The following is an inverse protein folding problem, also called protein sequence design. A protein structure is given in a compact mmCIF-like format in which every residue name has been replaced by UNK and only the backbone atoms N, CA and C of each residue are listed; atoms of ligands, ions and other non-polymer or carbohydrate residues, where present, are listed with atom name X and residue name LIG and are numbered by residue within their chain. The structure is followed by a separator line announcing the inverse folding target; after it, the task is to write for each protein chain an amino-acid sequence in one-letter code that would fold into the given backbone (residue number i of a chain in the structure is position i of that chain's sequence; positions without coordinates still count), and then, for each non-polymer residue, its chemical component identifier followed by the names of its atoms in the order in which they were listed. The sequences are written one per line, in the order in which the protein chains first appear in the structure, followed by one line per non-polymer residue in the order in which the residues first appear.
data_IF_101337363444
#
_entry.id   IF_101337363444
#
_cell.length_a   1.000
_cell.length_b   1.000
_cell.length_c   1.000
_cell.angle_alpha   90.00
_cell.angle_beta   90.00
_cell.angle_gamma   90.00
#
_symmetry.space_group_name_H-M   'P 1'
#
loop_
_entity.id
_entity.type
_entity.pdbx_description
1 polymer ?
#
# COMPACT_ATOMS: atom_id res chain seq x y z
N UNK A 1 8.07 22.30 -49.75
CA UNK A 1 7.35 23.04 -50.38
C UNK A 1 5.99 23.12 -50.00
N UNK A 2 5.91 24.80 -49.77
CA UNK A 2 5.09 25.66 -49.36
C UNK A 2 3.31 25.16 -49.68
N UNK A 3 2.28 24.78 -48.94
CA UNK A 3 0.86 25.28 -48.91
C UNK A 3 0.63 25.86 -48.23
N UNK A 4 0.26 27.72 -48.00
CA UNK A 4 -0.49 28.49 -46.84
C UNK A 4 -1.97 28.44 -47.28
N UNK A 5 -2.14 27.98 -46.31
CA UNK A 5 -3.79 28.49 -46.02
C UNK A 5 -3.70 29.39 -45.77
N UNK A 6 -4.58 30.70 -46.34
CA UNK A 6 -4.84 31.77 -46.23
C UNK A 6 -5.93 32.16 -45.53
N UNK A 7 -6.07 32.86 -44.43
CA UNK A 7 -7.61 33.02 -44.17
C UNK A 7 -8.24 34.10 -44.99
N UNK A 8 -9.61 34.46 -44.82
CA UNK A 8 -10.47 35.81 -45.25
C UNK A 8 -10.90 36.12 -44.17
N UNK A 9 -10.67 37.69 -44.46
CA UNK A 9 -11.05 38.41 -43.01
C UNK A 9 -12.79 39.10 -43.58
N UNK A 10 -13.31 39.27 -42.64
CA UNK A 10 -14.40 40.29 -42.32
C UNK A 10 -15.83 39.79 -42.83
N UNK A 11 -16.50 39.63 -41.37
CA UNK A 11 -17.97 40.36 -41.29
C UNK A 11 -19.13 39.86 -42.16
N UNK A 12 -20.08 39.04 -41.56
CA UNK A 12 -21.70 38.91 -42.09
C UNK A 12 -22.03 37.91 -40.83
N UNK A 13 -23.79 37.92 -40.94
CA UNK A 13 -24.53 37.12 -39.78
C UNK A 13 -25.33 36.51 -41.03
N UNK A 14 -25.37 35.33 -40.32
CA UNK A 14 -26.22 33.94 -40.94
C UNK A 14 -26.21 32.73 -41.33
N UNK A 15 -26.64 31.72 -40.37
CA UNK A 15 -27.11 30.59 -41.40
C UNK A 15 -26.09 29.76 -42.66
N UNK A 16 -25.77 28.75 -42.57
CA UNK A 16 -25.57 27.46 -43.08
C UNK A 16 -25.19 26.09 -42.72
N UNK A 17 -26.15 24.86 -42.14
CA UNK A 17 -25.00 23.71 -42.60
C UNK A 17 -24.29 23.56 -44.03
N UNK A 18 -23.12 22.57 -43.66
CA UNK A 18 -22.81 21.49 -44.34
C UNK A 18 -21.33 21.40 -45.31
N UNK A 19 -20.57 20.16 -45.21
CA UNK A 19 -19.59 19.73 -45.82
C UNK A 19 -18.40 20.65 -46.19
N UNK A 20 -17.19 19.58 -45.47
CA UNK A 20 -15.97 19.21 -45.73
C UNK A 20 -15.65 17.66 -46.00
N UNK A 21 -15.86 16.66 -47.16
CA UNK A 21 -15.90 15.74 -47.46
C UNK A 21 -14.75 14.75 -46.85
N UNK A 22 -14.47 13.41 -46.87
CA UNK A 22 -13.57 12.79 -46.87
C UNK A 22 -12.64 12.13 -47.77
N UNK A 23 -11.64 12.07 -47.41
CA UNK A 23 -10.59 11.41 -48.59
C UNK A 23 -9.70 10.09 -47.98
N UNK A 24 -10.04 9.29 -48.68
CA UNK A 24 -9.16 7.94 -47.81
C UNK A 24 -8.08 8.08 -48.83
N UNK A 25 -7.18 7.51 -48.18
CA UNK A 25 -5.51 7.33 -48.78
C UNK A 25 -5.56 5.57 -48.81
N UNK A 26 -5.34 4.89 -49.75
CA UNK A 26 -5.44 3.93 -50.17
C UNK A 26 -3.76 3.35 -50.07
N UNK A 27 -3.06 2.57 -49.46
CA UNK A 27 -1.64 2.56 -49.76
C UNK A 27 -2.06 0.60 -50.21
N UNK A 28 -1.10 0.10 -51.18
CA UNK A 28 -1.02 -0.88 -51.60
C UNK A 28 -0.27 -1.60 -50.95
N UNK A 29 -0.28 -2.91 -50.80
CA UNK A 29 0.65 -4.21 -50.51
C UNK A 29 0.47 -5.20 -49.23
N UNK A 30 -0.94 -5.68 -49.78
CA UNK A 30 -0.91 -7.16 -48.55
C UNK A 30 -0.81 -8.11 -49.80
N UNK A 31 0.44 -9.00 -49.24
CA UNK A 31 0.45 -10.32 -49.46
C UNK A 31 -0.13 -11.48 -48.76
N UNK A 32 -1.33 -12.08 -49.89
CA UNK A 32 -1.96 -13.37 -48.33
C UNK A 32 -1.12 -14.42 -48.41
N UNK A 33 -1.20 -14.75 -47.05
CA UNK A 33 -1.16 -15.96 -46.43
C UNK A 33 -2.00 -16.59 -45.38
N UNK A 34 -2.33 -17.76 -46.30
CA UNK A 34 -3.30 -18.73 -45.43
C UNK A 34 -3.50 -18.90 -43.82
N UNK A 35 -4.61 -18.62 -43.35
CA UNK A 35 -5.17 -20.02 -42.20
C UNK A 35 -4.86 -19.77 -40.52
N UNK A 36 -5.52 -18.80 -40.07
CA UNK A 36 -6.06 -19.07 -38.79
C UNK A 36 -6.71 -18.40 -38.43
N UNK A 37 -8.27 -18.37 -37.44
CA UNK A 37 -9.18 -17.16 -37.07
C UNK A 37 -8.50 -17.45 -35.60
N UNK A 38 -8.78 -15.92 -35.24
CA UNK A 38 -8.64 -15.66 -33.78
C UNK A 38 -9.24 -14.62 -33.81
N UNK A 39 -10.34 -14.25 -32.82
CA UNK A 39 -11.01 -13.26 -31.91
C UNK A 39 -9.90 -12.27 -31.10
N UNK A 40 -10.63 -10.97 -31.24
CA UNK A 40 -10.24 -9.48 -30.59
C UNK A 40 -10.04 -9.21 -29.77
N UNK A 41 -8.99 -9.32 -29.31
CA UNK A 41 -8.77 -8.68 -27.80
C UNK A 41 -8.41 -7.12 -28.19
N UNK A 42 -9.20 -5.53 -27.77
CA UNK A 42 -9.25 -4.65 -27.55
C UNK A 42 -6.99 -4.05 -27.63
N UNK A 43 -6.75 -3.46 -28.29
CA UNK A 43 -5.43 -2.72 -28.07
C UNK A 43 -5.77 -1.45 -27.27
N UNK A 44 -5.20 -1.41 -25.76
CA UNK A 44 -5.07 -0.50 -25.36
C UNK A 44 -3.52 0.26 -25.94
N UNK A 45 -3.57 1.61 -26.30
CA UNK A 45 -2.61 2.24 -26.80
C UNK A 45 -2.43 3.51 -25.48
N UNK A 46 -1.25 2.82 -24.77
CA UNK A 46 -0.29 3.82 -24.17
C UNK A 46 0.08 5.15 -24.63
N UNK A 47 -0.81 6.17 -24.68
CA UNK A 47 -0.51 7.71 -24.77
C UNK A 47 0.39 8.47 -23.49
N UNK A 48 1.89 8.02 -23.77
CA UNK A 48 2.46 8.95 -22.73
C UNK A 48 2.52 10.26 -23.27
N UNK A 49 1.90 11.23 -22.51
CA UNK A 49 2.21 12.99 -22.35
C UNK A 49 3.13 13.25 -21.25
N UNK A 50 4.16 13.74 -21.77
CA UNK A 50 4.98 14.29 -20.79
C UNK A 50 4.25 15.73 -20.93
N UNK A 51 4.72 16.17 -19.48
CA UNK A 51 3.99 18.08 -19.28
C UNK A 51 5.46 18.65 -18.81
N UNK A 52 5.52 19.71 -19.27
CA UNK A 52 6.08 20.97 -19.33
C UNK A 52 6.07 21.32 -17.90
N UNK A 53 7.35 21.67 -16.88
CA UNK A 53 7.42 22.93 -15.84
C UNK A 53 6.72 24.21 -15.97
N UNK A 54 6.30 24.63 -14.80
CA UNK A 54 6.23 26.00 -14.90
C UNK A 54 5.28 26.82 -14.82
N UNK A 55 4.18 26.23 -13.60
CA UNK A 55 2.98 27.46 -13.51
C UNK A 55 3.31 27.75 -12.01
N UNK A 56 3.03 29.00 -11.70
CA UNK A 56 3.87 30.04 -10.56
C UNK A 56 2.37 30.61 -9.74
N UNK A 57 2.42 30.40 -8.29
CA UNK A 57 1.43 29.98 -7.33
C UNK A 57 1.88 31.50 -6.80
N UNK A 58 0.74 32.59 -7.18
CA UNK A 58 0.51 34.08 -6.46
C UNK A 58 -0.61 34.71 -7.08
N UNK A 59 -1.70 34.55 -6.17
CA UNK A 59 -2.20 36.11 -6.15
C UNK A 59 -3.93 35.68 -6.77
N UNK A 60 -5.40 36.16 -5.88
CA UNK A 60 -6.39 35.96 -6.39
C UNK A 60 -7.14 35.65 -5.20
N UNK A 61 -7.21 36.25 -4.04
CA UNK A 61 -8.03 36.88 -2.84
C UNK A 61 -9.97 36.66 -3.29
N UNK A 62 -10.60 35.92 -3.12
CA UNK A 62 -11.62 36.22 -3.50
C UNK A 62 -12.95 35.52 -2.52
N UNK A 63 -13.76 36.50 -1.49
CA UNK A 63 -14.24 35.97 -0.91
C UNK A 63 -15.58 34.74 -1.18
N UNK A 64 -15.37 34.07 -0.47
CA UNK A 64 -16.77 32.98 -0.78
C UNK A 64 -16.56 31.98 0.29
N UNK A 65 -17.18 31.44 1.19
CA UNK A 65 -17.29 30.15 2.07
C UNK A 65 -18.13 29.61 1.17
N UNK A 66 -17.50 28.21 0.76
CA UNK A 66 -18.28 26.68 1.06
C UNK A 66 -17.05 26.29 1.46
N UNK A 67 -17.58 24.83 2.59
CA UNK A 67 -16.25 23.96 2.73
C UNK A 67 -16.18 23.11 1.52
N UNK A 68 -14.45 23.34 0.95
CA UNK A 68 -13.71 22.14 0.70
C UNK A 68 -14.02 20.71 1.19
N UNK A 69 -14.70 20.23 0.52
CA UNK A 69 -15.19 18.93 0.47
C UNK A 69 -13.41 17.86 0.31
N UNK A 70 -12.91 17.86 0.91
CA UNK A 70 -11.74 16.98 0.05
C UNK A 70 -12.23 16.05 -0.19
N UNK A 71 -11.85 15.74 -1.75
CA UNK A 71 -12.32 14.66 -3.00
C UNK A 71 -11.38 13.56 -1.65
N UNK A 72 -12.59 12.75 -1.89
CA UNK A 72 -12.85 11.24 -1.02
C UNK A 72 -11.80 10.57 -2.32
N UNK A 73 -10.68 9.77 -2.22
CA UNK A 73 -9.79 9.06 -3.00
C UNK A 73 -10.94 7.96 -3.86
N UNK A 74 -10.53 7.78 -5.19
CA UNK A 74 -11.82 6.70 -6.15
C UNK A 74 -11.71 5.40 -5.87
N UNK A 75 -10.95 4.90 -4.80
CA UNK A 75 -11.17 3.81 -4.72
C UNK A 75 -11.85 2.58 -3.44
N UNK A 76 -12.99 3.68 -2.85
CA UNK A 76 -13.72 2.96 -2.51
C UNK A 76 -14.79 2.18 -3.39
N UNK A 77 -14.85 0.70 -3.20
CA UNK A 77 -15.87 0.14 -3.86
C UNK A 77 -16.80 0.25 -2.78
N UNK A 78 -18.01 1.43 -3.57
CA UNK A 78 -19.42 1.20 -2.51
C UNK A 78 -19.90 0.16 -3.46
N UNK A 79 -20.07 -1.15 -2.39
CA UNK A 79 -20.15 -2.63 -3.14
C UNK A 79 -22.04 -2.33 -3.11
N UNK A 80 -22.35 -1.56 -3.99
CA UNK A 80 -23.94 -1.34 -4.49
C UNK A 80 -24.01 -3.42 -4.87
N UNK A 81 -24.42 -3.60 -3.52
CA UNK A 81 -25.32 -5.46 -3.87
C UNK A 81 -26.28 -4.91 -4.61
N UNK A 82 -26.68 -5.00 -5.86
CA UNK A 82 -27.64 -5.01 -6.36
C UNK A 82 -28.47 -6.13 -6.61
N UNK A 83 -28.92 -6.49 -5.69
CA UNK A 83 -29.81 -8.11 -5.59
C UNK A 83 -30.89 -7.69 -6.76
N UNK A 84 -30.34 -8.20 -7.94
CA UNK A 84 -31.53 -8.97 -8.90
C UNK A 84 -31.26 -9.76 -8.90
N UNK A 85 -31.70 -10.19 -7.48
CA UNK A 85 -32.76 -11.51 -7.22
C UNK A 85 -34.28 -11.64 -7.76
N UNK A 86 -34.12 -12.79 -8.83
CA UNK A 86 -36.05 -12.64 -8.96
C UNK A 86 -36.26 -13.47 -7.68
N UNK A 87 -36.78 -12.85 -6.70
CA UNK A 87 -37.82 -13.17 -5.16
C UNK A 87 -39.20 -14.29 -6.16
N UNK A 88 -38.35 -15.31 -6.96
CA UNK A 88 -39.57 -15.92 -6.56
C UNK A 88 -40.92 -16.58 -5.42
N UNK A 89 -41.53 -15.57 -5.04
CA UNK A 89 -41.93 -16.21 -3.34
C UNK A 89 -42.79 -17.63 -3.70
N UNK A 90 -41.97 -18.17 -3.14
CA UNK A 90 -42.50 -19.77 -2.72
C UNK A 90 -43.42 -19.85 -1.28
N UNK A 91 -44.97 -19.74 -1.72
CA UNK A 91 -45.58 -19.85 -0.63
C UNK A 91 -45.03 -20.85 0.70
N UNK A 92 -44.54 -20.61 1.65
CA UNK A 92 -44.89 -20.73 2.80
C UNK A 92 -45.48 -21.12 3.77
N UNK A 93 -46.71 -21.97 3.89
CA UNK A 93 -47.94 -22.48 4.75
C UNK A 93 -47.22 -21.91 5.85
N UNK A 94 -47.30 -20.35 6.86
CA UNK A 94 -47.09 -20.56 8.15
C UNK A 94 -48.15 -21.43 9.31
N UNK A 95 -47.84 -22.65 9.62
CA UNK A 95 -48.44 -22.79 10.60
C UNK A 95 -48.19 -21.98 11.67
N UNK A 96 -49.02 -21.09 12.49
CA UNK A 96 -48.81 -20.40 13.65
C UNK A 96 -49.06 -20.93 14.77
N UNK A 97 -48.20 -21.76 15.25
CA UNK A 97 -48.20 -22.39 16.39
C UNK A 97 -47.64 -21.15 17.22
N UNK A 98 -48.81 -21.07 18.58
CA UNK A 98 -48.76 -20.03 19.60
C UNK A 98 -48.24 -19.41 20.32
N UNK A 99 -47.12 -18.89 20.58
CA UNK A 99 -46.01 -18.55 20.87
C UNK A 99 -46.30 -18.12 21.85
N UNK A 100 -46.33 -18.50 23.43
CA UNK A 100 -46.48 -17.73 24.90
C UNK A 100 -46.30 -16.47 24.74
N UNK A 101 -47.59 -15.08 25.26
CA UNK A 101 -46.92 -13.60 25.39
C UNK A 101 -46.11 -13.36 26.53
N UNK A 102 -44.70 -14.05 26.07
CA UNK A 102 -43.19 -13.17 26.54
C UNK A 102 -43.41 -11.61 26.13
N UNK A 103 -43.01 -10.80 27.78
CA UNK A 103 -42.76 -9.48 27.04
C UNK A 103 -41.39 -9.15 26.32
N UNK A 104 -41.63 -9.38 25.01
CA UNK A 104 -40.32 -9.43 24.03
C UNK A 104 -40.00 -8.15 23.60
N UNK A 105 -38.61 -8.38 23.32
CA UNK A 105 -37.81 -7.14 22.85
C UNK A 105 -38.27 -6.65 21.50
N UNK A 106 -38.91 -5.38 21.08
CA UNK A 106 -39.96 -4.95 20.24
C UNK A 106 -38.88 -5.34 19.30
N UNK A 107 -39.23 -5.14 18.28
CA UNK A 107 -38.71 -5.31 16.74
C UNK A 107 -38.05 -4.35 16.08
N UNK A 108 -38.93 -2.80 16.69
CA UNK A 108 -38.10 -1.83 16.23
C UNK A 108 -37.59 -1.30 17.03
N UNK A 109 -37.11 -1.43 18.27
CA UNK A 109 -35.48 -1.36 19.80
C UNK A 109 -34.50 -2.09 18.99
N UNK A 110 -34.94 -3.10 18.37
CA UNK A 110 -33.83 -4.23 17.67
C UNK A 110 -33.07 -3.46 16.48
N UNK A 111 -34.18 -2.99 15.58
CA UNK A 111 -33.37 -1.86 14.71
C UNK A 111 -32.83 -1.09 14.90
N UNK A 112 -33.15 -0.16 15.92
CA UNK A 112 -32.71 1.05 16.05
C UNK A 112 -31.21 0.30 16.55
N UNK A 113 -31.14 -0.49 17.51
CA UNK A 113 -29.73 -0.97 18.01
C UNK A 113 -29.01 -1.64 16.70
N UNK A 114 -29.24 -2.20 16.17
CA UNK A 114 -28.49 -2.48 14.34
C UNK A 114 -28.18 -1.74 13.85
N UNK A 115 -28.98 -0.32 13.41
CA UNK A 115 -28.64 0.65 12.89
C UNK A 115 -27.57 1.62 13.71
N UNK A 116 -27.37 1.48 14.93
CA UNK A 116 -26.14 2.75 15.88
C UNK A 116 -24.75 1.72 15.51
N UNK A 117 -25.00 0.09 15.70
CA UNK A 117 -23.86 -0.89 15.55
C UNK A 117 -23.42 -0.76 14.48
N UNK A 118 -24.04 -0.63 13.38
CA UNK A 118 -23.51 -0.51 12.08
C UNK A 118 -22.86 0.58 11.59
N UNK A 119 -22.96 2.03 11.98
CA UNK A 119 -22.58 2.92 11.87
C UNK A 119 -21.26 3.33 12.64
N UNK A 120 -21.44 2.57 13.80
CA UNK A 120 -19.85 2.06 14.61
C UNK A 120 -19.22 1.24 14.51
N UNK A 121 -19.56 0.18 13.81
CA UNK A 121 -18.48 -0.63 13.03
C UNK A 121 -17.78 -0.06 12.00
N UNK A 122 -18.51 0.92 11.36
CA UNK A 122 -17.81 1.07 9.56
C UNK A 122 -16.86 2.18 9.91
N UNK A 123 -17.02 2.84 11.14
CA UNK A 123 -15.97 3.73 11.59
C UNK A 123 -14.37 3.17 12.03
N UNK A 124 -14.81 1.73 13.03
CA UNK A 124 -13.88 1.25 13.70
C UNK A 124 -13.10 0.50 12.82
N UNK A 125 -13.45 -0.38 11.62
CA UNK A 125 -12.99 -1.25 11.11
C UNK A 125 -11.86 -0.78 10.68
N UNK A 126 -11.27 0.32 9.79
CA UNK A 126 -10.08 1.15 9.49
C UNK A 126 -9.13 0.90 10.19
N UNK A 127 -9.34 1.16 11.90
CA UNK A 127 -8.61 1.16 12.47
C UNK A 127 -7.98 0.07 13.21
N UNK A 128 -8.74 -1.03 13.37
CA UNK A 128 -8.48 -2.27 13.63
C UNK A 128 -7.59 -3.38 12.54
N UNK A 129 -7.90 -3.03 11.32
CA UNK A 129 -6.97 -3.62 10.51
C UNK A 129 -5.58 -3.04 10.66
N UNK A 130 -4.85 -2.15 10.86
CA UNK A 130 -4.00 -1.78 11.45
C UNK A 130 -2.69 -2.39 12.47
N UNK A 131 -3.60 -2.34 13.90
CA UNK A 131 -3.38 -3.37 14.54
C UNK A 131 -3.16 -4.69 14.56
N UNK A 132 -3.82 -5.69 13.54
CA UNK A 132 -3.74 -6.45 13.77
C UNK A 132 -2.23 -6.85 12.37
N UNK A 133 -1.76 -6.33 11.67
CA UNK A 133 -0.70 -6.16 10.85
C UNK A 133 0.36 -5.62 11.99
N UNK A 134 0.02 -4.85 12.63
CA UNK A 134 1.13 -4.52 13.29
C UNK A 134 1.92 -6.08 14.25
N UNK A 135 0.80 -6.89 15.17
CA UNK A 135 0.77 -7.83 15.42
C UNK A 135 1.47 -9.06 15.02
N UNK A 136 1.27 -8.44 13.33
CA UNK A 136 1.98 -9.76 12.81
C UNK A 136 3.50 -9.61 12.31
N UNK A 137 3.64 -8.05 12.08
CA UNK A 137 4.67 -7.79 12.33
C UNK A 137 5.92 -8.13 13.60
N UNK A 138 5.48 -8.00 14.68
CA UNK A 138 5.90 -8.92 16.12
C UNK A 138 6.50 -10.09 15.92
N UNK A 139 5.51 -10.99 14.98
CA UNK A 139 5.88 -12.49 15.40
C UNK A 139 7.18 -12.34 14.18
N UNK A 140 7.40 -11.60 13.24
CA UNK A 140 8.69 -11.77 12.34
C UNK A 140 10.16 -10.64 13.48
N UNK A 141 10.14 -10.22 14.75
CA UNK A 141 10.87 -10.04 15.25
C UNK A 141 11.10 -11.45 16.06
N UNK A 142 10.02 -12.04 16.53
CA UNK A 142 10.79 -13.34 17.21
C UNK A 142 11.37 -14.40 16.42
N UNK A 143 10.86 -14.17 15.16
CA UNK A 143 11.86 -15.06 14.01
C UNK A 143 12.97 -14.57 14.00
N UNK A 144 13.40 -13.31 14.01
CA UNK A 144 14.70 -12.74 14.09
C UNK A 144 15.71 -13.12 15.58
N UNK A 145 14.82 -13.66 16.32
CA UNK A 145 15.81 -14.26 17.76
C UNK A 145 17.09 -15.03 17.17
N UNK A 146 17.07 -16.00 16.56
CA UNK A 146 17.81 -17.23 16.34
C UNK A 146 18.66 -16.25 15.31
N UNK A 147 18.52 -15.67 14.41
CA UNK A 147 19.47 -14.59 13.50
C UNK A 147 20.16 -14.03 14.31
N UNK A 148 19.85 -13.12 15.32
CA UNK A 148 20.81 -12.23 16.11
C UNK A 148 21.61 -13.05 17.40
N UNK A 149 21.24 -14.30 17.66
CA UNK A 149 22.29 -15.08 18.57
C UNK A 149 23.13 -15.79 17.49
N UNK A 150 22.90 -16.31 16.43
CA UNK A 150 23.78 -16.56 15.48
C UNK A 150 25.11 -15.36 15.31
N UNK A 151 24.50 -14.23 15.16
CA UNK A 151 25.38 -13.14 14.68
C UNK A 151 26.17 -12.73 15.85
N UNK A 152 25.64 -12.93 16.87
CA UNK A 152 26.46 -12.66 18.20
C UNK A 152 27.68 -13.50 18.21
N UNK A 153 27.12 -14.96 18.49
CA UNK A 153 27.99 -15.84 18.21
C UNK A 153 29.19 -15.61 17.59
N UNK A 154 29.20 -15.31 16.65
CA UNK A 154 29.52 -15.21 15.16
C UNK A 154 30.69 -14.09 15.24
N UNK A 155 30.02 -13.01 15.63
CA UNK A 155 30.98 -11.72 16.16
C UNK A 155 32.34 -12.16 17.33
N UNK A 156 31.53 -13.01 18.09
CA UNK A 156 32.70 -13.31 19.21
C UNK A 156 33.89 -14.16 18.85
N UNK A 157 34.00 -15.17 17.47
CA UNK A 157 34.39 -15.66 16.73
C UNK A 157 35.22 -15.03 15.85
N UNK A 158 35.16 -13.73 15.29
CA UNK A 158 35.08 -13.30 14.02
C UNK A 158 35.31 -14.07 13.02
N UNK A 159 34.20 -14.52 13.13
CA UNK A 159 33.61 -15.43 11.39
C UNK A 159 32.51 -14.45 10.84
N UNK A 160 32.31 -14.83 9.75
CA UNK A 160 31.32 -13.95 8.74
C UNK A 160 30.05 -14.22 9.72
N UNK A 161 28.92 -13.02 9.62
CA UNK A 161 28.24 -13.38 10.41
C UNK A 161 26.93 -14.35 10.13
N UNK A 162 27.07 -14.25 9.07
CA UNK A 162 25.87 -15.76 8.42
C UNK A 162 26.47 -16.91 8.31
N UNK A 163 27.52 -17.11 9.00
CA UNK A 163 28.58 -18.48 8.98
C UNK A 163 27.53 -19.67 9.40
N UNK A 164 26.86 -20.69 9.27
CA UNK A 164 25.84 -21.44 10.09
C UNK A 164 24.50 -21.53 9.97
N UNK A 165 24.31 -20.18 9.22
CA UNK A 165 22.52 -19.86 9.17
C UNK A 165 21.95 -20.69 8.38
N UNK A 166 20.56 -21.24 8.87
CA UNK A 166 19.43 -21.71 7.94
C UNK A 166 18.65 -21.18 8.56
N UNK A 167 18.11 -20.32 7.36
CA UNK A 167 16.99 -19.86 7.66
C UNK A 167 15.69 -20.33 7.66
N UNK A 168 14.68 -20.02 8.84
CA UNK A 168 13.32 -20.55 9.09
C UNK A 168 12.71 -20.69 7.70
N UNK A 169 11.87 -21.91 7.85
CA UNK A 169 10.76 -21.61 6.57
C UNK A 169 10.03 -20.62 6.82
N UNK A 170 9.25 -20.12 5.79
CA UNK A 170 8.24 -19.01 5.64
C UNK A 170 7.43 -19.48 6.36
N UNK A 171 6.64 -18.57 7.11
CA UNK A 171 5.24 -18.67 7.24
C UNK A 171 4.25 -17.35 6.85
N UNK A 172 2.73 -18.00 7.08
CA UNK A 172 1.98 -16.66 6.83
C UNK A 172 2.27 -15.14 6.73
N UNK A 173 2.71 -14.88 7.78
CA UNK A 173 3.51 -13.44 7.86
C UNK A 173 4.66 -13.21 7.77
N UNK A 174 5.63 -14.23 7.53
CA UNK A 174 7.14 -13.70 7.40
C UNK A 174 7.59 -14.45 6.17
N UNK A 175 8.16 -14.04 5.03
CA UNK A 175 8.64 -14.43 3.66
C UNK A 175 9.96 -14.90 4.00
N UNK A 176 10.56 -14.59 4.62
CA UNK A 176 12.27 -14.58 4.60
C UNK A 176 12.98 -13.59 5.85
N UNK A 177 13.89 -14.86 6.20
CA UNK A 177 14.55 -13.98 7.54
C UNK A 177 16.48 -14.31 7.22
N UNK A 178 16.70 -13.41 6.52
CA UNK A 178 18.55 -13.00 6.05
C UNK A 178 19.31 -12.43 7.02
N UNK A 179 20.51 -12.97 7.05
CA UNK A 179 21.90 -12.33 7.25
C UNK A 179 22.84 -11.67 6.39
N UNK A 180 23.52 -10.27 6.35
CA UNK A 180 24.19 -9.79 5.92
C UNK A 180 25.53 -10.75 6.20
N UNK A 181 26.49 -10.92 5.68
CA UNK A 181 27.82 -11.74 5.83
C UNK A 181 28.65 -11.07 6.52
N UNK A 182 28.63 -9.60 6.04
CA UNK A 182 29.71 -8.68 6.32
C UNK A 182 29.29 -7.63 7.39
N UNK A 183 28.22 -7.25 7.49
CA UNK A 183 27.64 -6.10 8.66
C UNK A 183 27.06 -6.66 9.66
N UNK A 184 26.16 -7.96 9.35
CA UNK A 184 25.26 -8.98 10.23
C UNK A 184 24.05 -8.05 10.53
N UNK A 185 23.78 -7.35 9.37
CA UNK A 185 22.66 -6.90 9.55
C UNK A 185 21.33 -8.19 9.23
N UNK A 186 20.60 -8.11 10.06
CA UNK A 186 19.49 -9.21 10.25
C UNK A 186 18.35 -7.98 9.47
N UNK A 187 17.70 -9.01 7.92
CA UNK A 187 16.61 -8.69 7.33
C UNK A 187 15.25 -9.55 7.47
N UNK A 188 14.37 -8.84 8.10
CA UNK A 188 13.05 -9.82 8.29
C UNK A 188 11.74 -9.10 7.12
N UNK A 189 11.88 -9.80 5.99
CA UNK A 189 11.14 -9.78 4.54
C UNK A 189 10.07 -10.58 5.72
N UNK A 190 8.92 -9.35 4.94
CA UNK A 190 7.22 -9.75 5.70
C UNK A 190 6.12 -9.83 4.58
N UNK A 191 4.97 -10.99 4.73
CA UNK A 191 4.28 -11.18 3.18
C UNK A 191 3.11 -10.18 3.51
N UNK A 192 2.42 -9.81 2.55
CA UNK A 192 1.16 -8.85 2.35
C UNK A 192 0.38 -8.66 3.62
N UNK A 193 0.11 -9.98 4.28
CA UNK A 193 -0.85 -10.02 5.57
C UNK A 193 -0.30 -9.42 6.56
N UNK A 194 1.52 -8.94 6.55
CA UNK A 194 2.11 -8.35 7.33
C UNK A 194 2.52 -6.68 7.40
N UNK A 195 1.72 -6.45 6.10
CA UNK A 195 1.92 -5.13 5.38
C UNK A 195 2.87 -4.71 4.50
N UNK A 196 3.55 -5.72 3.90
CA UNK A 196 4.62 -6.10 2.98
C UNK A 196 6.11 -5.37 3.28
N UNK A 197 7.27 -5.61 2.71
CA UNK A 197 8.37 -4.87 2.85
C UNK A 197 9.02 -5.70 4.30
N UNK A 198 10.36 -5.01 4.78
CA UNK A 198 11.07 -5.48 5.50
C UNK A 198 11.25 -4.50 6.37
N UNK A 199 11.59 -5.45 7.77
CA UNK A 199 12.51 -4.96 8.74
C UNK A 199 14.03 -4.88 8.46
N UNK A 200 15.31 -3.85 9.36
CA UNK A 200 16.36 -4.16 9.05
C UNK A 200 16.86 -3.99 10.75
N UNK A 201 16.96 -5.01 11.43
CA UNK A 201 17.99 -5.22 12.55
C UNK A 201 19.84 -4.93 12.76
N UNK A 202 20.14 -4.02 12.42
CA UNK A 202 21.46 -3.49 12.93
C UNK A 202 22.34 -3.61 13.64
N UNK A 203 23.43 -4.54 14.40
CA UNK A 203 23.95 -4.56 15.20
C UNK A 203 25.42 -3.94 15.32
N UNK A 204 25.08 -3.07 16.90
CA UNK A 204 26.37 -1.99 16.84
C UNK A 204 26.99 -2.90 17.81
N UNK A 205 28.39 -3.09 18.22
CA UNK A 205 28.84 -3.07 19.45
C UNK A 205 29.23 -1.71 20.02
N UNK A 206 28.85 -1.36 21.54
CA UNK A 206 29.38 -0.47 22.45
C UNK A 206 31.10 -0.36 22.37
N UNK A 207 31.54 0.77 21.65
CA UNK A 207 32.45 1.52 22.21
C UNK A 207 33.38 2.04 23.01
N UNK A 208 34.61 2.11 23.16
CA UNK A 208 35.16 2.26 24.61
C UNK A 208 34.69 3.90 24.90
N UNK A 209 34.20 4.65 23.94
CA UNK A 209 33.71 6.14 24.48
C UNK A 209 32.02 6.30 24.98
N UNK A 210 31.69 4.55 24.60
CA UNK A 210 30.43 4.37 24.21
C UNK A 210 29.60 4.92 23.34
N UNK A 211 30.11 4.98 22.43
CA UNK A 211 29.38 5.14 20.64
C UNK A 211 29.43 3.87 20.36
N UNK A 212 27.90 3.88 19.44
CA UNK A 212 27.48 2.40 18.27
C UNK A 212 28.43 2.70 17.46
N UNK A 213 29.34 1.26 17.58
CA UNK A 213 30.60 0.90 16.56
C UNK A 213 30.15 -0.43 15.93
N UNK A 214 29.94 0.42 14.40
CA UNK A 214 29.73 -0.96 13.42
C UNK A 214 30.21 -2.08 13.92
N UNK A 215 29.68 -3.85 13.75
CA UNK A 215 30.71 -5.01 13.53
C UNK A 215 31.39 -4.58 12.27
N UNK A 216 32.37 -5.57 12.55
CA UNK A 216 33.44 -6.23 11.43
C UNK A 216 33.56 -7.29 11.54
N UNK A 217 33.85 -8.24 10.36
CA UNK A 217 34.35 -9.64 10.60
C UNK A 217 36.16 -9.58 10.55
N UNK A 218 35.97 -10.63 11.46
CA UNK A 218 37.89 -10.82 11.82
C UNK A 218 38.03 -9.96 13.05
N UNK A 219 37.27 -9.41 13.42
CA UNK A 219 37.04 -8.49 14.78
C UNK A 219 36.49 -9.04 15.74
N UNK A 220 36.63 -9.45 17.22
CA UNK A 220 35.98 -9.53 18.11
C UNK A 220 35.37 -7.96 18.49
N UNK A 221 33.99 -7.87 19.11
CA UNK A 221 33.88 -6.26 19.28
C UNK A 221 33.97 -6.13 20.64
N UNK A 222 34.12 -5.14 20.92
CA UNK A 222 35.31 -3.94 21.97
C UNK A 222 34.04 -4.29 23.19
N UNK A 223 32.61 -4.52 23.03
CA UNK A 223 31.88 -4.38 23.95
C UNK A 223 30.04 -5.22 23.33
N UNK A 224 29.03 -4.59 24.51
CA UNK A 224 27.73 -5.40 24.04
C UNK A 224 27.40 -5.05 23.12
N UNK A 225 26.66 -6.40 22.10
CA UNK A 225 26.26 -5.69 20.87
C UNK A 225 24.79 -5.31 21.26
N UNK A 226 24.38 -4.03 21.07
CA UNK A 226 22.98 -3.69 20.84
C UNK A 226 22.18 -3.73 19.37
N UNK A 227 21.23 -3.88 19.48
CA UNK A 227 20.60 -4.57 18.07
C UNK A 227 19.73 -2.85 17.81
N UNK A 228 19.87 -2.47 16.91
CA UNK A 228 18.93 -1.25 16.29
C UNK A 228 17.91 -1.74 15.50
N UNK A 229 16.47 -1.51 15.46
CA UNK A 229 15.44 -2.06 14.21
C UNK A 229 15.58 -0.78 13.85
N UNK A 230 15.16 -0.80 12.57
CA UNK A 230 15.01 0.05 11.44
C UNK A 230 13.91 -0.16 10.64
N UNK A 231 12.71 0.68 10.25
CA UNK A 231 11.04 0.87 9.49
C UNK A 231 11.26 1.72 8.68
N UNK A 232 11.06 1.93 7.53
CA UNK A 232 10.74 2.34 6.53
C UNK A 232 10.95 4.24 7.20
N UNK A 233 11.50 4.94 6.78
CA UNK A 233 11.48 6.52 7.45
C UNK A 233 12.43 6.98 9.32
N UNK A 234 13.00 5.85 9.35
CA UNK A 234 13.87 6.04 10.26
C UNK A 234 15.06 6.56 9.90
N UNK A 235 15.62 7.79 10.81
CA UNK A 235 17.01 8.36 10.25
C UNK A 235 18.02 7.25 10.20
N UNK A 236 18.98 7.16 9.52
CA UNK A 236 19.60 6.27 9.88
C UNK A 236 19.65 4.52 9.06
N UNK A 237 18.26 4.79 8.53
CA UNK A 237 17.98 3.12 7.82
C UNK A 237 18.71 2.89 6.71
N UNK A 238 18.84 1.35 6.90
CA UNK A 238 19.93 1.09 5.71
C UNK A 238 18.87 0.70 4.47
N UNK A 239 19.19 0.57 3.40
CA UNK A 239 18.15 0.89 1.59
C UNK A 239 17.28 -0.56 1.90
N UNK A 240 17.26 -1.39 2.94
CA UNK A 240 16.89 -2.60 3.29
C UNK A 240 15.33 -2.82 3.74
N UNK A 241 15.52 -1.43 4.57
CA UNK A 241 14.48 -1.21 5.85
C UNK A 241 12.84 -0.44 4.68
N UNK A 242 12.25 -1.22 4.53
CA UNK A 242 10.61 -1.09 3.39
C UNK A 242 9.83 -0.97 3.95
N UNK A 243 9.82 -1.61 5.45
CA UNK A 243 7.78 -2.05 6.18
C UNK A 243 7.68 -0.49 6.46
N UNK A 244 6.79 -0.03 5.87
CA UNK A 244 6.27 1.27 6.55
C UNK A 244 5.97 1.39 7.81
N UNK A 245 6.39 2.51 8.22
CA UNK A 245 6.94 2.88 9.86
C UNK A 245 5.80 3.06 10.58
N UNK A 246 4.23 3.21 10.02
CA UNK A 246 3.17 3.05 10.41
C UNK A 246 2.68 1.86 11.22
N UNK A 247 3.41 0.73 10.50
CA UNK A 247 2.98 -0.90 10.63
C UNK A 247 3.99 -1.33 11.25
N UNK A 248 5.13 -0.64 11.55
CA UNK A 248 6.08 -0.94 12.21
C UNK A 248 5.96 -0.99 14.02
N UNK A 249 6.73 -1.55 14.63
CA UNK A 249 6.94 -1.35 16.30
C UNK A 249 7.57 -0.23 16.59
N UNK A 250 7.10 0.37 17.80
CA UNK A 250 7.69 1.72 18.39
C UNK A 250 9.23 2.09 18.26
N UNK A 251 10.07 0.72 18.84
CA UNK A 251 11.47 0.62 18.62
C UNK A 251 12.02 0.50 17.18
N UNK A 252 10.83 0.48 15.79
CA UNK A 252 11.82 0.25 15.14
C UNK A 252 11.30 1.61 13.81
N UNK A 253 10.70 2.17 14.41
CA UNK A 253 10.13 3.56 13.85
C UNK A 253 10.55 4.95 13.80
N UNK A 254 10.41 5.28 13.05
CA UNK A 254 10.98 6.87 13.59
C UNK A 254 10.69 7.43 15.33
N UNK A 255 11.51 8.13 16.20
CA UNK A 255 10.79 8.73 16.81
C UNK A 255 9.72 9.62 16.22
N UNK A 256 8.63 9.93 17.40
CA UNK A 256 7.85 11.00 16.84
C UNK A 256 8.14 12.07 17.28
N UNK A 257 8.68 13.03 16.42
CA UNK A 257 9.22 15.03 16.58
C UNK A 257 8.60 15.24 17.67
N UNK A 258 8.71 14.74 19.08
CA UNK A 258 8.00 15.88 19.61
C UNK A 258 8.40 17.22 19.52
N UNK A 259 7.57 17.92 18.81
CA UNK A 259 8.21 19.23 18.82
C UNK A 259 8.38 20.00 19.97
N UNK A 260 9.52 19.91 20.50
CA UNK A 260 10.20 20.92 21.65
C UNK A 260 10.30 22.53 20.65
N UNK A 261 9.14 22.51 20.51
CA UNK A 261 9.77 24.96 20.27
C UNK A 261 10.22 25.04 21.61
N UNK A 262 11.44 25.28 21.50
CA UNK A 262 12.31 26.20 22.57
C UNK A 262 12.03 27.36 21.57
#
# INVERSE_FOLDING_TARGET
MHVKCVQPLRNDRVHSRDRCRRSAVVFPGATVLFGRIVPPLTRTILLTHTAPPDFDLRQGAGRGGYGILRPLPPDVPFVFIAFAGSYTMRRFGHRTSGIAKSRGFTLIELMIVLAIIGVLVMAGVPYLQSYLVRARVVEGLGAAASAKALVSENAMHGAPFNSGWQAPSATDNVNAVSIDAVSGNVTVAYTQRAGDGALVLVPTSAAADGSPKALTVGKAPEGQIVWTCYAQGREGAPNGATLPGKLAPPECRAAAVTGKSG
#
